data_IF_968950941456
#
_entry.id   IF_968950941456
#
_cell.length_a   1.000
_cell.length_b   1.000
_cell.length_c   1.000
_cell.angle_alpha   90.00
_cell.angle_beta   90.00
_cell.angle_gamma   90.00
#
_symmetry.space_group_name_H-M   'P 1'
#
loop_
_entity.id
_entity.type
_entity.pdbx_description
1 polymer ?
#
# COMPACT_ATOMS: atom_id res chain seq x y z
N UNK A 1 17.11 5.72 18.72
CA UNK A 1 16.14 4.76 18.13
C UNK A 1 15.77 3.79 19.16
N UNK A 2 14.52 3.27 18.96
CA UNK A 2 13.57 2.90 19.89
C UNK A 2 14.74 1.53 20.42
N UNK A 3 16.05 0.96 19.84
CA UNK A 3 17.02 0.07 20.41
C UNK A 3 17.85 0.69 21.40
N UNK A 4 17.69 2.04 21.89
CA UNK A 4 18.75 2.75 22.58
C UNK A 4 19.21 2.65 23.96
N UNK A 5 19.50 2.80 25.06
CA UNK A 5 19.70 2.25 26.38
C UNK A 5 18.18 3.04 27.23
N UNK A 6 18.02 4.58 26.36
CA UNK A 6 17.31 5.20 26.78
C UNK A 6 15.99 4.28 26.91
N UNK A 7 15.36 3.28 26.24
CA UNK A 7 14.23 3.17 25.81
C UNK A 7 14.44 1.31 26.43
N UNK A 8 15.31 0.83 27.16
CA UNK A 8 15.19 -0.14 27.84
C UNK A 8 14.45 -1.02 28.83
N UNK A 9 13.68 -0.13 29.38
CA UNK A 9 12.06 -0.08 30.32
C UNK A 9 11.22 0.00 29.38
N UNK A 10 11.09 0.51 27.98
CA UNK A 10 9.31 0.00 27.37
C UNK A 10 9.70 -0.64 26.61
N UNK A 11 9.00 -1.78 26.36
CA UNK A 11 8.27 -2.95 25.11
C UNK A 11 8.30 -2.53 23.97
N UNK A 12 8.48 -2.54 23.05
CA UNK A 12 7.98 -2.19 21.62
C UNK A 12 7.89 -3.22 20.66
N UNK A 13 7.43 -2.80 19.59
CA UNK A 13 7.15 -4.09 18.31
C UNK A 13 7.05 -2.90 17.27
N UNK A 14 8.00 -3.19 16.21
CA UNK A 14 7.70 -2.48 15.11
C UNK A 14 7.38 -2.68 13.98
N UNK A 15 5.53 -2.19 13.71
CA UNK A 15 4.88 -2.75 12.20
C UNK A 15 5.71 -2.06 11.32
N UNK A 16 6.01 -3.09 10.13
CA UNK A 16 6.65 -2.34 8.87
C UNK A 16 5.88 -2.69 7.57
N UNK A 17 4.62 -1.92 7.81
CA UNK A 17 3.53 -1.98 6.51
C UNK A 17 4.25 -1.54 5.43
N UNK A 18 4.05 -2.84 4.31
CA UNK A 18 4.35 -2.04 2.57
C UNK A 18 3.21 -1.09 2.08
N UNK A 19 3.49 -0.68 0.95
CA UNK A 19 2.52 0.26 0.39
C UNK A 19 1.04 0.08 0.28
N UNK A 20 0.14 0.57 0.99
CA UNK A 20 -1.08 0.61 1.00
C UNK A 20 -2.21 0.67 -0.03
N UNK A 21 -3.06 -0.31 -0.07
CA UNK A 21 -3.86 -0.40 -0.68
C UNK A 21 -4.87 0.66 -1.46
N UNK A 22 -5.04 1.27 -0.03
CA UNK A 22 -5.89 2.74 -0.36
C UNK A 22 -5.32 3.60 -1.10
N UNK A 23 -4.03 3.75 -1.03
CA UNK A 23 -3.55 5.13 -1.46
C UNK A 23 -3.39 4.86 -3.24
N UNK A 24 -2.87 3.07 -3.29
CA UNK A 24 -2.54 3.04 -4.72
C UNK A 24 -3.39 2.83 -5.95
N UNK A 25 -4.71 2.66 -5.15
CA UNK A 25 -5.99 2.49 -5.84
C UNK A 25 -6.89 3.71 -5.60
N UNK A 26 -6.54 4.79 -5.10
CA UNK A 26 -7.05 6.22 -5.37
C UNK A 26 -7.45 6.57 -6.81
N UNK A 27 -6.76 6.76 -7.68
CA UNK A 27 -6.53 6.89 -9.09
C UNK A 27 -7.71 6.22 -9.90
N UNK A 28 -7.49 4.62 -9.71
CA UNK A 28 -8.37 3.75 -10.08
C UNK A 28 -9.88 4.22 -9.68
N UNK A 29 -10.55 3.78 -8.41
CA UNK A 29 -11.11 4.50 -7.71
C UNK A 29 -12.19 5.46 -8.40
N UNK A 30 -11.61 6.72 -8.63
CA UNK A 30 -11.51 7.70 -8.83
C UNK A 30 -12.21 7.63 -10.71
N UNK A 31 -11.40 6.85 -11.21
CA UNK A 31 -11.89 7.06 -12.49
C UNK A 31 -13.16 5.81 -12.74
N UNK A 32 -13.11 5.21 -12.41
CA UNK A 32 -14.65 3.98 -12.30
C UNK A 32 -15.57 5.13 -11.87
N UNK A 33 -15.79 5.39 -10.60
CA UNK A 33 -16.73 6.48 -10.24
C UNK A 33 -16.76 7.61 -11.62
N UNK A 34 -16.27 8.16 -11.99
CA UNK A 34 -16.43 8.75 -12.96
C UNK A 34 -17.06 8.54 -14.14
N UNK A 35 -16.70 7.24 -14.50
CA UNK A 35 -17.24 6.20 -15.94
C UNK A 35 -19.04 5.97 -15.71
N UNK A 36 -19.23 5.57 -14.38
CA UNK A 36 -20.24 5.18 -14.13
C UNK A 36 -21.17 6.47 -13.89
N UNK A 37 -21.07 7.37 -13.50
CA UNK A 37 -21.71 8.57 -13.31
C UNK A 37 -21.89 9.23 -14.79
N UNK A 38 -20.77 9.69 -15.71
CA UNK A 38 -21.43 9.99 -17.25
C UNK A 38 -20.33 9.57 -18.14
N UNK A 39 -20.25 7.95 -18.30
CA UNK A 39 -19.99 7.46 -19.33
C UNK A 39 -18.51 8.06 -20.22
N UNK A 40 -17.60 8.93 -19.74
CA UNK A 40 -16.31 9.09 -20.09
C UNK A 40 -15.20 9.25 -19.28
N UNK A 41 -14.29 9.03 -19.75
CA UNK A 41 -12.97 9.16 -18.68
C UNK A 41 -12.48 10.39 -19.20
N UNK A 42 -12.51 11.36 -18.62
CA UNK A 42 -12.54 12.47 -18.53
C UNK A 42 -10.64 12.92 -18.05
N UNK A 43 -10.54 12.26 -16.99
CA UNK A 43 -9.09 12.21 -16.23
C UNK A 43 -8.49 10.84 -16.66
N UNK A 44 -6.65 11.36 -17.10
CA UNK A 44 -5.89 9.66 -17.03
C UNK A 44 -6.09 8.77 -15.45
N UNK A 45 -5.64 7.73 -16.14
CA UNK A 45 -5.57 6.50 -14.84
C UNK A 45 -4.15 7.00 -14.62
N UNK A 46 -4.09 7.98 -13.33
CA UNK A 46 -2.97 8.13 -12.78
C UNK A 46 -1.91 7.20 -11.64
N UNK A 47 -1.02 6.44 -11.55
CA UNK A 47 -1.03 5.63 -10.84
C UNK A 47 0.73 5.84 -10.21
N UNK A 48 1.33 5.59 -8.80
CA UNK A 48 2.16 5.34 -8.68
C UNK A 48 2.90 3.98 -8.77
N UNK A 49 2.55 3.06 -8.73
CA UNK A 49 3.22 1.90 -9.11
C UNK A 49 3.60 2.06 -10.82
N UNK A 50 4.53 1.25 -10.96
CA UNK A 50 5.40 0.91 -12.44
C UNK A 50 4.16 0.16 -13.09
N UNK A 51 4.61 0.14 -14.39
CA UNK A 51 3.36 -1.03 -14.98
C UNK A 51 3.98 -2.23 -14.51
N UNK A 52 5.05 -2.73 -14.47
CA UNK A 52 5.93 -3.85 -14.21
C UNK A 52 6.23 -4.78 -13.45
N UNK A 53 6.48 -3.61 -12.02
CA UNK A 53 7.49 -4.36 -10.92
C UNK A 53 6.33 -4.71 -10.11
N UNK A 54 7.03 -5.78 -9.13
CA UNK A 54 6.26 -6.16 -8.86
C UNK A 54 6.28 -5.71 -6.94
N UNK A 55 5.34 -5.55 -6.26
CA UNK A 55 4.52 -4.84 -5.24
C UNK A 55 3.75 -5.75 -4.06
N UNK A 56 4.28 -5.72 -2.91
CA UNK A 56 3.41 -6.39 -2.01
C UNK A 56 2.56 -5.43 -1.00
N UNK A 57 1.12 -4.67 -1.64
CA UNK A 57 0.92 -4.33 -1.29
C UNK A 57 -0.17 -4.83 0.07
N UNK A 58 -0.39 -3.65 0.76
CA UNK A 58 -0.95 -4.47 2.12
C UNK A 58 -2.34 -2.94 2.16
N UNK A 59 -3.19 -4.02 2.83
CA UNK A 59 -4.62 -3.20 2.93
C UNK A 59 -4.80 -2.86 4.74
N UNK A 60 -4.72 -1.61 4.61
CA UNK A 60 -4.12 -1.07 6.34
C UNK A 60 -5.47 -2.15 7.37
N UNK A 61 -6.23 -2.40 6.99
CA UNK A 61 -7.57 -3.39 8.07
C UNK A 61 -6.29 -4.53 8.61
N UNK A 62 -5.86 -5.00 7.25
CA UNK A 62 -4.99 -6.39 7.73
C UNK A 62 -3.94 -5.53 8.49
N UNK A 63 -3.06 -4.39 8.39
CA UNK A 63 -2.12 -4.40 9.46
C UNK A 63 -2.65 -4.20 11.09
N UNK A 64 -3.89 -3.34 10.74
CA UNK A 64 -4.79 -3.28 12.17
C UNK A 64 -5.04 -4.70 13.03
N UNK A 65 -5.44 -5.89 12.13
CA UNK A 65 -5.36 -7.15 13.15
C UNK A 65 -4.53 -7.54 13.29
N UNK A 66 -3.38 -7.33 12.23
CA UNK A 66 -1.26 -7.50 12.74
C UNK A 66 -1.52 -7.49 14.24
N UNK A 67 -1.90 -5.97 14.50
CA UNK A 67 -1.46 -4.86 15.14
C UNK A 67 -2.18 -5.92 16.57
N UNK A 68 -3.54 -5.58 16.31
CA UNK A 68 -4.66 -6.53 17.32
C UNK A 68 -4.21 -7.69 18.14
N UNK A 69 -3.53 -8.64 17.03
CA UNK A 69 -3.21 -10.17 17.45
C UNK A 69 -1.89 -9.87 18.60
N UNK A 70 -0.63 -9.10 17.90
CA UNK A 70 0.48 -9.03 18.66
C UNK A 70 0.31 -8.55 19.90
N UNK A 71 -0.94 -7.18 20.14
CA UNK A 71 -1.16 -6.55 21.51
C UNK A 71 -2.12 -7.16 22.25
N UNK A 72 -2.61 -8.35 21.89
CA UNK A 72 -3.76 -8.88 22.68
C UNK A 72 -3.18 -10.48 22.93
N UNK A 73 -1.89 -10.83 22.45
CA UNK A 73 -0.93 -11.86 22.30
C UNK A 73 -0.98 -12.35 24.59
N UNK A 74 -1.23 -13.61 24.56
CA UNK A 74 -1.05 -13.82 26.02
C UNK A 74 0.15 -13.93 26.45
N UNK A 75 1.27 -13.63 25.69
CA UNK A 75 2.62 -13.60 26.01
C UNK A 75 3.28 -12.12 25.11
N UNK A 76 3.12 -11.33 25.37
CA UNK A 76 3.21 -9.92 24.83
C UNK A 76 4.71 -9.92 24.59
N UNK A 77 6.03 -10.51 25.62
CA UNK A 77 7.04 -10.10 25.35
C UNK A 77 8.05 -11.02 24.36
N UNK A 78 6.96 -11.96 23.87
CA UNK A 78 7.55 -12.79 22.31
C UNK A 78 7.80 -11.52 21.24
N UNK A 79 7.06 -10.78 21.57
CA UNK A 79 7.06 -9.83 20.20
C UNK A 79 8.29 -8.04 20.58
N UNK A 80 8.68 -8.69 22.31
CA UNK A 80 9.41 -7.28 22.37
C UNK A 80 10.61 -6.84 21.42
N UNK A 81 11.17 -5.89 20.84
CA UNK A 81 11.91 -5.78 19.75
C UNK A 81 11.59 -6.18 18.49
N UNK A 82 10.49 -6.83 18.42
CA UNK A 82 10.55 -7.53 17.02
C UNK A 82 10.07 -5.97 15.83
N UNK A 83 11.04 -6.74 14.78
CA UNK A 83 10.17 -5.56 13.37
C UNK A 83 9.58 -6.68 12.83
N UNK A 84 8.29 -7.05 12.17
CA UNK A 84 7.60 -6.99 11.27
C UNK A 84 7.53 -6.32 9.61
N UNK A 85 7.57 -6.76 8.65
CA UNK A 85 7.58 -6.11 7.77
C UNK A 85 6.28 -7.11 7.38
N UNK A 86 5.39 -6.39 6.67
CA UNK A 86 3.88 -6.60 6.38
C UNK A 86 3.85 -6.44 5.09
N UNK A 87 3.18 -7.58 4.18
CA UNK A 87 2.74 -7.27 2.75
C UNK A 87 1.48 -7.97 2.84
N UNK A 88 0.51 -7.55 1.82
CA UNK A 88 -0.42 -7.93 1.06
C UNK A 88 0.15 -9.99 0.46
N UNK A 89 -1.10 -10.26 0.27
CA UNK A 89 -0.95 -11.57 0.32
C UNK A 89 -0.53 -12.18 -1.40
N UNK A 90 -0.27 -11.08 -2.07
CA UNK A 90 0.00 -11.27 -3.56
C UNK A 90 0.56 -10.03 -4.23
N UNK A 91 1.72 -10.58 -5.15
CA UNK A 91 2.31 -9.71 -5.51
C UNK A 91 1.60 -8.94 -6.65
N UNK A 92 1.19 -7.65 -6.73
CA UNK A 92 0.61 -6.40 -7.68
C UNK A 92 1.53 -5.83 -8.68
N UNK A 93 1.17 -5.43 -9.99
CA UNK A 93 1.67 -4.42 -10.81
C UNK A 93 1.20 -3.59 -11.04
N UNK A 94 1.13 -2.49 -11.77
CA UNK A 94 0.78 -1.21 -12.39
C UNK A 94 -0.77 -2.07 -13.54
N UNK A 95 -0.07 -2.90 -14.13
CA UNK A 95 -0.86 -3.47 -15.37
C UNK A 95 -1.99 -4.00 -14.57
N UNK A 96 -2.23 -4.86 -13.20
CA UNK A 96 -2.91 -5.60 -12.62
C UNK A 96 -4.28 -4.29 -12.24
N UNK A 97 -3.80 -2.97 -11.68
CA UNK A 97 -4.66 -2.35 -11.47
C UNK A 97 -5.14 -1.49 -12.91
N UNK A 98 -4.46 -1.39 -14.31
CA UNK A 98 -5.00 -1.19 -15.44
C UNK A 98 -6.57 -2.25 -15.61
N UNK A 99 -5.84 -3.54 -15.69
CA UNK A 99 -6.72 -4.71 -15.87
C UNK A 99 -8.11 -4.56 -14.55
N UNK A 100 -7.97 -4.38 -13.79
CA UNK A 100 -9.22 -4.19 -12.85
C UNK A 100 -10.33 -3.01 -13.41
N UNK A 101 -9.59 -2.20 -13.18
CA UNK A 101 -10.31 -0.96 -14.20
C UNK A 101 -11.10 -1.51 -15.50
N UNK A 102 -10.57 -1.60 -16.41
CA UNK A 102 -10.70 -2.38 -17.61
C UNK A 102 -12.00 -3.50 -17.15
N UNK A 103 -11.98 -4.12 -16.35
CA UNK A 103 -12.79 -5.10 -16.00
C UNK A 103 -14.19 -4.37 -15.41
N UNK A 104 -14.07 -3.45 -14.82
CA UNK A 104 -14.79 -2.77 -14.21
C UNK A 104 -15.97 -2.24 -15.05
N UNK A 105 -14.82 -1.45 -15.76
CA UNK A 105 -15.90 0.16 -17.16
C UNK A 105 -16.23 -0.67 -18.25
N UNK A 106 -15.88 -2.15 -18.40
CA UNK A 106 -16.11 -3.09 -19.59
C UNK A 106 -15.75 -2.25 -21.15
N UNK A 107 -14.43 -1.08 -20.66
CA UNK A 107 -14.18 -0.73 -22.07
C UNK A 107 -12.05 -0.36 -21.90
N UNK A 108 -11.78 -0.62 -22.41
CA UNK A 108 -10.26 -0.56 -22.34
C UNK A 108 -10.02 1.51 -21.66
N UNK A 109 -8.86 1.63 -20.99
CA UNK A 109 -8.71 2.86 -20.44
C UNK A 109 -8.00 3.40 -21.44
N UNK A 110 -8.27 4.86 -21.66
CA UNK A 110 -8.05 5.56 -22.72
C UNK A 110 -6.20 6.13 -22.38
N UNK A 111 -6.14 6.75 -21.41
CA UNK A 111 -4.74 6.86 -20.90
C UNK A 111 -4.28 6.45 -19.72
N UNK A 112 -2.95 6.11 -19.29
CA UNK A 112 -2.55 5.22 -18.30
C UNK A 112 -1.12 6.81 -18.16
N UNK A 113 -0.78 6.85 -16.99
CA UNK A 113 0.39 7.50 -16.53
C UNK A 113 0.59 6.93 -15.12
N UNK A 114 1.70 5.43 -15.52
CA UNK A 114 2.26 4.91 -14.62
C UNK A 114 3.66 6.04 -14.09
N UNK A 115 4.18 5.32 -12.77
CA UNK A 115 5.18 6.30 -12.14
C UNK A 115 4.96 7.70 -11.85
N UNK A 116 3.35 8.13 -11.36
CA UNK A 116 3.19 9.73 -11.60
C UNK A 116 2.90 10.02 -9.70
N UNK A 117 4.12 10.88 -9.69
CA UNK A 117 4.49 11.63 -8.73
C UNK A 117 3.73 13.07 -8.76
N UNK A 118 2.56 13.20 -9.56
CA UNK A 118 2.85 15.42 -9.73
C UNK A 118 1.79 15.40 -8.62
N UNK A 119 0.94 14.17 -8.11
CA UNK A 119 0.59 14.91 -6.61
C UNK A 119 1.07 15.08 -5.72
N UNK A 120 2.58 14.89 -5.73
CA UNK A 120 3.41 16.11 -4.60
C UNK A 120 3.73 17.04 -5.03
N UNK A 121 3.19 17.34 -6.05
CA UNK A 121 3.57 18.93 -6.33
C UNK A 121 2.23 19.72 -5.33
N UNK A 122 1.50 18.92 -5.57
CA UNK A 122 0.25 19.37 -5.21
C UNK A 122 0.14 19.33 -3.40
N UNK A 123 0.61 18.28 -2.91
CA UNK A 123 0.70 17.84 -1.64
C UNK A 123 2.09 18.33 -0.46
N UNK A 124 2.97 18.93 -1.32
CA UNK A 124 4.23 19.88 -1.08
C UNK A 124 4.24 21.27 -0.65
N UNK A 125 3.01 22.15 -0.39
CA UNK A 125 2.06 23.10 -0.53
C UNK A 125 2.80 23.71 0.99
N UNK A 126 3.25 22.90 2.16
CA UNK A 126 3.89 23.67 3.43
C UNK A 126 5.11 23.47 4.17
N UNK A 127 5.55 23.98 5.23
CA UNK A 127 6.44 24.41 5.72
C UNK A 127 7.53 23.34 5.78
N UNK A 128 6.55 22.11 5.78
CA UNK A 128 7.22 20.52 5.95
C UNK A 128 7.33 19.82 4.67
N UNK A 129 7.65 20.37 3.45
CA UNK A 129 7.18 19.77 2.31
C UNK A 129 8.74 18.99 2.44
N UNK A 130 9.78 19.11 2.49
CA UNK A 130 10.70 18.44 2.29
C UNK A 130 10.08 16.84 2.68
N UNK A 131 9.39 16.39 3.82
CA UNK A 131 9.10 15.16 3.74
C UNK A 131 8.20 14.66 3.01
N UNK A 132 7.16 15.15 2.53
CA UNK A 132 6.63 14.91 1.24
C UNK A 132 7.70 14.81 0.35
N UNK A 133 8.15 15.71 0.12
CA UNK A 133 9.25 14.98 -1.59
C UNK A 133 9.77 14.39 -1.02
N UNK A 134 10.26 14.00 -0.11
CA UNK A 134 10.99 12.49 0.08
C UNK A 134 11.05 11.21 -0.34
N UNK A 135 9.33 11.26 -0.33
CA UNK A 135 8.87 10.48 -1.16
C UNK A 135 9.17 10.11 -2.49
N UNK A 136 9.80 11.47 -3.23
CA UNK A 136 10.11 11.07 -4.64
C UNK A 136 11.58 9.86 -4.74
N UNK A 137 12.25 9.54 -3.21
CA UNK A 137 13.71 8.59 -3.79
C UNK A 137 13.00 7.69 -2.78
N UNK A 138 12.02 7.82 -1.76
CA UNK A 138 11.57 6.36 -1.11
C UNK A 138 10.98 5.44 -2.69
N UNK A 139 10.20 5.87 -3.17
CA UNK A 139 9.36 5.02 -4.09
C UNK A 139 10.53 4.56 -5.13
N UNK A 140 11.56 4.77 -5.38
CA UNK A 140 12.33 4.27 -6.55
C UNK A 140 12.92 2.79 -5.79
N UNK A 141 12.97 2.48 -4.55
CA UNK A 141 13.07 0.78 -4.25
C UNK A 141 11.48 0.35 -4.56
N UNK A 142 10.46 0.68 -5.01
CA UNK A 142 9.18 0.09 -5.18
C UNK A 142 8.99 -0.03 -6.62
N UNK A 143 10.03 0.89 -7.66
CA UNK A 143 9.87 0.67 -9.08
C UNK A 143 11.28 -0.19 -9.19
N UNK A 144 12.17 -0.42 -8.38
CA UNK A 144 13.14 -1.53 -8.56
C UNK A 144 12.86 -2.96 -8.49
N UNK A 145 11.55 -3.12 -7.87
CA UNK A 145 10.58 -4.37 -7.79
C UNK A 145 11.06 -5.20 -6.41
N UNK A 146 11.77 -3.79 -5.60
CA UNK A 146 12.60 -4.74 -4.23
C UNK A 146 11.45 -4.89 -2.98
N UNK A 147 10.02 -4.33 -3.11
CA UNK A 147 9.28 -4.10 -2.35
C UNK A 147 8.20 -5.50 -2.54
N UNK A 148 8.37 -6.51 -2.83
CA UNK A 148 7.53 -7.66 -3.00
C UNK A 148 7.37 -8.48 -2.03
N UNK A 149 6.42 -9.49 -1.73
CA UNK A 149 6.05 -10.30 -1.29
C UNK A 149 7.37 -11.01 -0.81
N UNK A 150 7.82 -11.03 -1.08
CA UNK A 150 9.04 -11.73 -0.58
C UNK A 150 9.97 -11.80 0.40
N UNK A 151 9.89 -10.47 0.53
CA UNK A 151 10.26 -9.46 1.84
C UNK A 151 9.51 -9.64 3.21
N UNK A 152 8.41 -10.48 3.22
CA UNK A 152 7.56 -10.58 4.34
C UNK A 152 8.11 -11.22 5.38
N UNK A 153 8.09 -10.34 6.64
CA UNK A 153 8.89 -11.40 7.93
C UNK A 153 8.04 -12.78 7.75
N UNK A 154 8.85 -14.15 8.30
CA UNK A 154 8.39 -15.19 8.45
C UNK A 154 7.50 -16.01 9.13
N UNK A 155 7.74 -14.75 10.70
CA UNK A 155 6.82 -14.59 11.70
C UNK A 155 5.17 -14.21 11.20
N UNK A 156 5.02 -13.19 10.83
CA UNK A 156 3.70 -13.25 9.93
C UNK A 156 2.49 -14.13 9.97
N UNK A 157 3.31 -15.04 9.14
CA UNK A 157 2.15 -16.22 8.83
C UNK A 157 1.60 -17.23 10.00
N UNK A 158 2.43 -17.07 11.02
CA UNK A 158 2.38 -17.74 12.42
C UNK A 158 1.42 -16.86 13.20
N UNK A 159 1.57 -15.39 13.20
CA UNK A 159 0.85 -14.44 13.77
C UNK A 159 -0.29 -14.78 13.25
N UNK A 160 -0.62 -13.60 12.16
CA UNK A 160 -1.88 -13.61 11.75
C UNK A 160 -1.00 -13.17 10.38
N UNK A 161 -1.55 -14.03 8.94
CA UNK A 161 -1.25 -13.68 7.44
C UNK A 161 -2.22 -12.61 7.15
N UNK A 162 -1.74 -11.37 6.14
CA UNK A 162 -2.51 -10.82 5.62
C UNK A 162 -3.47 -11.85 4.36
N UNK A 163 -4.67 -11.28 4.50
CA UNK A 163 -5.68 -11.93 3.35
C UNK A 163 -6.42 -10.96 2.48
N UNK A 164 -6.34 -9.76 2.48
CA UNK A 164 -6.99 -8.71 1.47
C UNK A 164 -5.94 -8.48 0.66
N UNK A 165 -7.05 -9.12 -0.81
CA UNK A 165 -5.44 -9.05 -2.16
C UNK A 165 -5.97 -7.61 -2.63
N UNK A 166 -5.42 -7.22 -4.19
CA UNK A 166 -5.65 -5.90 -4.48
C UNK A 166 -7.20 -5.91 -5.00
N UNK A 167 -7.64 -6.98 -5.53
CA UNK A 167 -9.04 -6.92 -6.19
C UNK A 167 -9.99 -7.29 -5.30
N UNK A 168 -10.15 -7.45 -4.32
CA UNK A 168 -11.36 -7.15 -3.14
C UNK A 168 -10.80 -6.03 -1.93
N UNK A 169 -9.96 -5.44 -1.93
CA UNK A 169 -9.32 -3.68 -1.54
C UNK A 169 -10.46 -3.08 -2.57
N UNK A 170 -10.78 -3.48 -3.96
CA UNK A 170 -10.59 -2.24 -5.05
C UNK A 170 -12.11 -2.18 -5.34
N UNK A 171 -12.77 -3.81 -5.03
CA UNK A 171 -14.57 -3.55 -4.96
C UNK A 171 -14.97 -3.04 -3.68
N UNK A 172 -13.81 -3.06 -2.55
CA UNK A 172 -14.79 -2.19 -1.48
C UNK A 172 -14.34 -1.00 -1.48
N UNK A 173 -13.72 -0.53 -1.87
CA UNK A 173 -12.97 1.27 -2.00
C UNK A 173 -14.69 1.79 -3.00
N UNK A 174 -15.27 0.68 -4.15
CA UNK A 174 -16.13 1.66 -5.10
C UNK A 174 -17.47 1.37 -4.31
N UNK A 175 -17.63 0.50 -3.13
CA UNK A 175 -18.77 0.35 -2.54
C UNK A 175 -19.03 1.78 -1.71
N UNK A 176 -18.11 2.50 -1.23
CA UNK A 176 -17.91 3.51 0.04
C UNK A 176 -18.64 4.74 -0.99
#
# INVERSE_FOLDING_TARGET
MLASEDFKGMMWTSLQPNFFTNFILAGAVAVVKEFRETGKQSMPLSMVPSKDARVGVIDPKDVGAFAAYVLADENPEVHNGKKYVLNGPEDVTGQDIVDLVEKEIGVPVEKVIFKDLSFLELMAQGPHNVLTLSFKYAIETVWEGKCGIDTTSKEVFGIRAPKTTLAQAFKEALEE
#
